data_IF_062229478307
#
_entry.id   IF_062229478307
#
_cell.length_a   1.000
_cell.length_b   1.000
_cell.length_c   1.000
_cell.angle_alpha   90.00
_cell.angle_beta   90.00
_cell.angle_gamma   90.00
#
_symmetry.space_group_name_H-M   'P 1'
#
loop_
_entity.id
_entity.type
_entity.pdbx_description
1 polymer ?
#
# COMPACT_ATOMS: atom_id res chain seq x y z
N UNK A 1 6.07 58.85 -34.21
CA UNK A 1 6.90 57.60 -34.93
C UNK A 1 5.79 56.40 -33.68
N UNK A 2 4.87 55.72 -33.88
CA UNK A 2 4.31 55.18 -32.80
C UNK A 2 4.65 54.22 -32.03
N UNK A 3 4.71 53.77 -30.79
CA UNK A 3 5.09 53.02 -30.02
C UNK A 3 4.04 51.83 -30.04
N UNK A 4 4.76 51.11 -30.87
CA UNK A 4 3.77 49.66 -31.25
C UNK A 4 4.41 48.33 -30.97
N UNK A 5 5.57 47.93 -30.14
CA UNK A 5 6.48 46.38 -30.14
C UNK A 5 6.89 46.36 -28.51
N UNK A 6 6.13 46.25 -27.55
CA UNK A 6 5.69 45.74 -26.30
C UNK A 6 4.61 45.10 -25.88
N UNK A 7 4.28 44.21 -26.86
CA UNK A 7 2.91 43.50 -26.62
C UNK A 7 2.87 42.09 -27.09
N UNK A 8 4.02 41.42 -27.26
CA UNK A 8 3.95 39.92 -27.48
C UNK A 8 4.87 39.27 -26.67
N UNK A 9 5.14 39.31 -25.30
CA UNK A 9 5.96 38.97 -24.83
C UNK A 9 5.33 38.44 -23.13
N UNK A 10 4.12 38.77 -23.17
CA UNK A 10 3.85 38.22 -21.82
C UNK A 10 2.60 37.34 -21.65
N UNK A 11 2.57 36.77 -22.83
CA UNK A 11 1.48 35.56 -23.16
C UNK A 11 2.24 34.31 -23.27
N UNK A 12 3.49 34.08 -23.38
CA UNK A 12 4.48 33.15 -23.17
C UNK A 12 4.61 32.41 -21.97
N UNK A 13 4.34 33.32 -20.56
CA UNK A 13 4.56 32.89 -19.64
C UNK A 13 3.18 32.36 -18.81
N UNK A 14 1.96 32.00 -19.73
CA UNK A 14 0.75 31.47 -18.57
C UNK A 14 0.10 30.34 -19.13
N UNK A 15 0.69 29.52 -19.86
CA UNK A 15 0.51 27.72 -19.95
C UNK A 15 1.07 26.85 -20.36
N UNK A 16 2.16 26.47 -19.63
CA UNK A 16 2.41 25.24 -19.17
C UNK A 16 2.39 24.85 -17.47
N UNK A 17 1.20 24.91 -17.04
CA UNK A 17 1.45 23.83 -15.70
C UNK A 17 2.04 22.68 -16.32
N UNK A 18 3.66 22.50 -16.30
CA UNK A 18 4.04 21.08 -16.76
C UNK A 18 3.19 20.27 -15.30
N UNK A 19 2.27 19.61 -15.85
CA UNK A 19 1.44 18.25 -15.17
C UNK A 19 2.82 16.91 -14.80
N UNK A 20 4.09 17.14 -15.04
CA UNK A 20 4.88 16.31 -14.57
C UNK A 20 5.32 16.30 -13.16
N UNK A 21 4.81 14.64 -12.70
CA UNK A 21 4.46 14.55 -11.56
C UNK A 21 2.90 14.23 -10.43
N UNK A 22 1.90 14.21 -11.35
CA UNK A 22 0.51 13.81 -11.08
C UNK A 22 1.26 12.52 -10.81
N UNK A 23 0.77 12.13 -9.07
CA UNK A 23 0.55 11.21 -8.71
C UNK A 23 -0.75 10.53 -8.60
N UNK A 24 -0.89 9.18 -9.38
CA UNK A 24 -2.29 8.44 -9.47
C UNK A 24 -2.40 7.67 -8.62
N UNK A 25 -3.81 8.19 -7.75
CA UNK A 25 -4.24 7.15 -6.64
C UNK A 25 -4.00 5.59 -7.06
N UNK A 26 -3.71 4.85 -5.80
CA UNK A 26 -3.43 3.33 -6.59
C UNK A 26 -4.37 3.02 -4.99
N UNK A 27 -5.05 1.95 -5.15
CA UNK A 27 -6.21 1.79 -4.47
C UNK A 27 -6.16 0.34 -3.82
N UNK A 28 -6.31 -0.02 -2.61
CA UNK A 28 -6.21 -1.09 -1.73
C UNK A 28 -7.57 -1.26 -1.88
N UNK A 29 -7.73 -2.83 -2.19
CA UNK A 29 -8.87 -3.39 -2.04
C UNK A 29 -8.97 -4.26 -0.22
N UNK A 30 -9.96 -3.51 0.50
CA UNK A 30 -10.21 -4.04 1.68
C UNK A 30 -11.45 -4.51 1.66
N UNK A 31 -11.91 -5.98 2.46
CA UNK A 31 -12.99 -6.18 2.58
C UNK A 31 -12.99 -6.64 4.12
N UNK A 32 -13.59 -6.13 4.59
CA UNK A 32 -13.88 -6.44 6.27
C UNK A 32 -15.09 -6.88 6.79
N UNK A 33 -15.83 -8.13 6.36
CA UNK A 33 -16.96 -8.55 6.74
C UNK A 33 -17.73 -8.34 8.39
N UNK A 34 -18.61 -8.22 8.86
CA UNK A 34 -18.96 -8.49 10.36
C UNK A 34 -18.27 -9.17 11.61
N UNK A 35 -18.16 -10.38 10.77
CA UNK A 35 -17.20 -11.75 11.11
C UNK A 35 -17.16 -12.66 9.50
N UNK A 36 -15.97 -13.73 10.37
CA UNK A 36 -15.03 -14.38 9.41
C UNK A 36 -14.21 -14.40 9.13
N UNK A 37 -13.48 -14.45 7.65
CA UNK A 37 -12.43 -14.05 6.76
C UNK A 37 -12.86 -12.57 6.44
N UNK A 38 -11.91 -11.88 6.62
CA UNK A 38 -11.33 -10.49 5.70
C UNK A 38 -10.37 -10.97 5.19
N UNK A 39 -10.15 -9.93 4.25
CA UNK A 39 -9.09 -9.90 3.14
C UNK A 39 -8.82 -8.35 2.94
N UNK A 40 -7.32 -8.32 2.30
CA UNK A 40 -6.58 -7.17 1.93
C UNK A 40 -5.64 -7.52 0.72
N UNK A 41 -5.96 -6.40 -0.29
CA UNK A 41 -4.89 -6.67 -1.21
C UNK A 41 -4.46 -5.34 -1.93
N UNK A 42 -3.34 -5.30 -2.31
CA UNK A 42 -2.34 -4.25 -2.45
C UNK A 42 -0.86 -4.07 -3.28
N UNK A 43 -0.49 -3.20 -3.72
CA UNK A 43 0.71 -3.01 -4.26
C UNK A 43 1.66 -2.26 -3.20
N UNK A 44 3.02 -2.46 -2.47
CA UNK A 44 3.36 -1.76 -1.72
C UNK A 44 3.97 -0.19 -2.30
N UNK A 45 4.39 -0.57 -3.84
CA UNK A 45 4.86 0.84 -4.77
C UNK A 45 4.13 1.62 -5.13
N UNK A 46 2.63 0.91 -5.33
CA UNK A 46 1.45 1.46 -5.90
C UNK A 46 1.20 2.59 -4.81
N UNK A 47 0.81 2.32 -3.54
CA UNK A 47 0.69 2.65 -2.41
C UNK A 47 1.92 4.12 -1.94
N UNK A 48 2.72 3.62 -1.90
CA UNK A 48 3.86 4.59 -1.69
C UNK A 48 3.94 5.96 -2.99
N UNK A 49 3.58 5.75 -3.80
CA UNK A 49 3.50 6.53 -5.27
C UNK A 49 2.24 6.76 -5.57
N UNK A 50 1.32 7.14 -4.53
CA UNK A 50 0.03 7.41 -4.19
C UNK A 50 -0.18 8.44 -4.38
N UNK A 51 -1.19 9.62 -4.68
CA UNK A 51 -1.38 10.91 -4.13
C UNK A 51 -2.12 10.99 -2.74
N UNK A 52 -2.69 9.57 -2.37
CA UNK A 52 -3.44 9.34 -1.20
C UNK A 52 -2.07 9.10 -0.34
N UNK A 53 -1.83 9.40 1.07
CA UNK A 53 -0.79 9.64 1.94
C UNK A 53 -1.58 8.60 2.50
N UNK A 54 -3.04 8.26 3.05
CA UNK A 54 -3.73 7.53 4.51
C UNK A 54 -2.91 5.83 4.09
N UNK A 55 -3.48 5.36 2.42
CA UNK A 55 -3.36 4.66 2.37
C UNK A 55 -2.05 3.26 2.67
N UNK A 56 -2.01 2.45 3.21
CA UNK A 56 -1.30 1.52 3.88
C UNK A 56 -1.14 -0.01 3.23
N UNK A 57 -0.15 -0.37 2.58
CA UNK A 57 -0.11 -1.98 2.83
C UNK A 57 0.86 -2.67 3.15
N UNK A 58 1.44 -3.20 4.50
CA UNK A 58 2.72 -3.95 4.36
C UNK A 58 2.78 -5.27 5.17
N UNK A 59 3.87 -6.27 5.09
CA UNK A 59 3.66 -7.17 6.03
C UNK A 59 5.17 -7.31 6.83
N UNK A 60 5.55 -7.09 8.08
CA UNK A 60 6.73 -6.62 8.66
C UNK A 60 6.94 -8.38 9.81
N UNK A 61 8.15 -9.13 9.52
CA UNK A 61 8.12 -10.00 10.68
C UNK A 61 9.38 -9.01 11.83
N UNK A 62 8.78 -8.94 12.89
CA UNK A 62 9.38 -8.76 14.00
C UNK A 62 10.02 -9.96 15.19
N UNK A 63 11.03 -10.24 15.33
CA UNK A 63 11.89 -11.16 16.29
C UNK A 63 12.17 -10.49 17.42
N UNK A 64 11.43 -11.36 18.75
CA UNK A 64 11.69 -10.85 20.08
C UNK A 64 12.48 -11.53 20.57
N UNK A 65 13.45 -11.54 21.45
CA UNK A 65 14.17 -12.13 22.02
C UNK A 65 13.89 -11.71 23.93
N UNK A 66 12.83 -13.01 24.11
CA UNK A 66 13.17 -13.45 25.71
C UNK A 66 14.32 -13.31 26.25
N UNK A 67 14.60 -13.25 27.85
CA UNK A 67 15.40 -13.11 28.75
C UNK A 67 16.39 -14.48 28.91
N UNK A 68 15.17 -15.32 28.43
CA UNK A 68 15.33 -16.80 28.65
C UNK A 68 16.17 -17.35 27.52
N UNK A 69 16.46 -16.16 26.08
CA UNK A 69 17.10 -17.21 25.12
C UNK A 69 16.45 -17.34 23.77
N UNK A 70 14.76 -17.38 24.12
CA UNK A 70 14.24 -18.62 23.18
C UNK A 70 13.41 -17.25 22.35
N UNK A 71 14.07 -16.92 21.08
CA UNK A 71 13.32 -16.01 20.02
C UNK A 71 11.72 -16.73 19.59
N UNK A 72 11.08 -15.13 19.97
CA UNK A 72 9.56 -15.44 19.76
C UNK A 72 9.69 -14.70 18.26
N UNK A 73 9.29 -14.76 16.87
CA UNK A 73 9.06 -14.53 15.50
C UNK A 73 7.39 -13.69 15.83
N UNK A 74 7.21 -12.73 15.10
CA UNK A 74 5.77 -12.38 15.31
C UNK A 74 5.70 -11.33 13.56
N UNK A 75 5.05 -12.30 12.85
CA UNK A 75 4.44 -11.22 11.74
C UNK A 75 2.98 -10.82 11.67
N UNK A 76 3.26 -9.58 11.29
CA UNK A 76 2.61 -8.83 11.33
C UNK A 76 2.04 -7.67 10.09
N UNK A 77 0.66 -7.73 9.53
CA UNK A 77 0.65 -7.16 8.27
C UNK A 77 -0.92 -6.65 8.93
N UNK A 78 -0.29 -4.76 8.02
CA UNK A 78 -1.61 -3.91 8.06
C UNK A 78 -1.77 -3.70 6.69
N UNK A 79 -2.97 -2.86 6.37
CA UNK A 79 -3.95 -2.47 5.48
C UNK A 79 -4.46 -1.61 5.87
N UNK A 80 -4.69 -0.18 5.11
CA UNK A 80 -5.79 0.66 5.51
C UNK A 80 -6.37 1.48 3.75
N UNK A 81 -7.40 1.56 3.68
CA UNK A 81 -7.63 2.04 2.42
C UNK A 81 -8.24 3.42 2.78
N UNK A 82 -8.24 4.09 1.41
CA UNK A 82 -8.63 5.56 1.83
C UNK A 82 -9.30 6.27 2.26
N UNK A 83 -10.07 5.34 3.00
CA UNK A 83 -11.18 5.64 3.83
C UNK A 83 -11.29 6.04 5.44
N UNK A 84 -9.85 5.63 5.69
CA UNK A 84 -9.22 5.15 6.61
C UNK A 84 -9.54 3.77 7.68
N UNK A 85 -10.01 3.08 6.76
CA UNK A 85 -10.45 1.48 7.30
C UNK A 85 -9.57 0.68 7.63
N UNK A 86 -9.11 0.38 8.85
CA UNK A 86 -7.87 -0.67 9.59
C UNK A 86 -8.61 -1.79 9.36
N UNK A 87 -7.69 -2.70 8.67
CA UNK A 87 -6.93 -4.28 8.41
C UNK A 87 -6.00 -5.27 9.04
N UNK A 88 -6.21 -5.89 10.17
CA UNK A 88 -4.56 -6.34 11.06
C UNK A 88 -4.60 -7.89 10.97
N UNK A 89 -3.38 -8.53 10.38
CA UNK A 89 -3.12 -9.73 10.57
C UNK A 89 -1.85 -9.90 11.64
N UNK A 90 -2.44 -10.65 12.31
CA UNK A 90 -1.10 -11.02 13.11
C UNK A 90 -1.30 -12.46 13.38
N UNK A 91 0.28 -12.94 13.38
CA UNK A 91 0.62 -14.55 13.60
C UNK A 91 1.85 -14.72 14.38
N UNK A 92 1.80 -15.27 15.43
CA UNK A 92 3.03 -15.33 16.43
C UNK A 92 3.54 -16.75 15.81
N UNK A 93 4.83 -17.02 16.15
CA UNK A 93 5.45 -18.16 15.14
C UNK A 93 5.23 -18.90 14.10
N UNK A 94 5.38 -17.56 13.15
CA UNK A 94 5.03 -17.94 11.49
C UNK A 94 5.58 -19.04 11.63
N UNK A 95 4.99 -19.91 10.38
CA UNK A 95 5.52 -20.86 9.73
C UNK A 95 7.01 -19.82 9.04
N UNK A 96 8.21 -21.19 8.85
CA UNK A 96 9.15 -20.30 7.60
C UNK A 96 8.55 -19.87 6.47
N UNK A 97 7.80 -20.50 5.63
CA UNK A 97 7.06 -20.47 4.42
C UNK A 97 6.60 -18.89 4.41
N UNK A 98 5.78 -18.34 5.46
CA UNK A 98 5.25 -16.90 5.67
C UNK A 98 6.50 -15.73 6.32
N UNK A 99 7.48 -16.22 6.54
CA UNK A 99 9.13 -15.21 7.16
C UNK A 99 9.61 -15.31 5.46
N UNK A 100 9.67 -16.43 5.10
CA UNK A 100 10.71 -16.44 3.49
C UNK A 100 9.41 -15.82 2.32
N UNK A 101 8.03 -15.57 2.43
CA UNK A 101 7.71 -14.71 1.67
C UNK A 101 7.84 -13.11 2.01
N UNK A 102 7.41 -13.01 3.13
CA UNK A 102 7.68 -11.65 3.93
C UNK A 102 9.08 -11.14 3.42
N UNK A 103 10.09 -11.71 3.28
CA UNK A 103 11.24 -11.62 3.04
C UNK A 103 11.45 -11.46 1.50
N UNK A 104 10.82 -11.95 0.51
CA UNK A 104 10.74 -11.87 -1.04
C UNK A 104 9.58 -11.25 -1.19
N UNK A 105 9.16 -10.12 -0.91
CA UNK A 105 8.31 -9.02 -0.85
C UNK A 105 9.60 -8.27 -1.38
N UNK A 106 8.69 -8.09 -3.05
CA UNK A 106 9.64 -7.10 -3.81
C UNK A 106 8.64 -5.84 -3.67
N UNK A 107 9.26 -4.79 -3.91
CA UNK A 107 8.29 -3.03 -4.35
C UNK A 107 6.99 -3.05 -5.30
N UNK A 108 7.47 -4.06 -6.06
CA UNK A 108 6.36 -4.41 -7.26
C UNK A 108 4.94 -5.41 -6.92
N UNK A 109 5.33 -6.00 -6.25
CA UNK A 109 4.67 -7.49 -5.70
C UNK A 109 3.16 -6.70 -5.49
N UNK A 110 2.31 -7.57 -5.64
CA UNK A 110 0.57 -7.07 -5.41
C UNK A 110 0.91 -8.41 -4.12
N UNK A 111 0.89 -7.84 -3.08
CA UNK A 111 0.97 -8.50 -1.40
C UNK A 111 -0.68 -8.75 -1.41
N UNK A 112 -1.50 -10.04 -0.91
CA UNK A 112 -2.82 -10.34 -0.47
C UNK A 112 -2.59 -10.95 0.77
N UNK A 113 -3.55 -10.49 1.95
CA UNK A 113 -3.41 -11.32 2.93
C UNK A 113 -5.01 -11.54 3.44
N UNK A 114 -4.89 -12.89 4.72
CA UNK A 114 -6.07 -13.17 5.05
C UNK A 114 -5.95 -13.31 6.66
N UNK A 115 -7.45 -12.60 7.03
CA UNK A 115 -7.26 -12.92 8.32
C UNK A 115 -8.54 -13.38 9.32
N UNK A 116 -8.85 -13.95 10.32
CA UNK A 116 -10.02 -13.93 11.11
C UNK A 116 -10.53 -12.39 11.57
N UNK A 117 -11.88 -12.05 11.26
CA UNK A 117 -12.34 -10.71 12.34
C UNK A 117 -12.21 -11.20 13.83
N UNK A 118 -12.42 -11.73 14.14
CA UNK A 118 -12.52 -11.68 15.98
C UNK A 118 -11.65 -11.78 16.59
N UNK A 119 -10.31 -12.88 15.42
CA UNK A 119 -8.86 -13.24 16.34
C UNK A 119 -8.13 -12.20 15.50
N UNK A 120 -7.80 -11.66 14.76
CA UNK A 120 -6.97 -11.39 13.95
C UNK A 120 -6.06 -12.03 14.11
N UNK A 121 -6.33 -13.43 13.56
CA UNK A 121 -5.32 -14.33 13.48
C UNK A 121 -4.99 -14.44 11.68
N UNK A 122 -3.92 -14.44 11.18
CA UNK A 122 -3.57 -14.37 10.17
C UNK A 122 -4.04 -15.81 9.50
N UNK A 123 -4.68 -16.12 8.73
CA UNK A 123 -5.07 -17.50 7.53
C UNK A 123 -4.24 -17.62 6.70
N UNK A 124 -4.01 -16.88 5.59
CA UNK A 124 -2.92 -16.54 4.47
C UNK A 124 -2.34 -15.44 4.35
N UNK A 125 -1.08 -16.05 3.26
CA UNK A 125 0.00 -14.86 2.75
C UNK A 125 -0.19 -15.11 1.22
N UNK A 126 -0.51 -14.24 0.48
CA UNK A 126 -0.01 -14.76 -0.86
C UNK A 126 0.72 -13.59 -1.66
N UNK A 127 1.64 -13.53 -2.33
CA UNK A 127 2.55 -12.94 -2.93
C UNK A 127 2.40 -13.09 -4.58
N UNK A 128 1.75 -11.87 -5.45
CA UNK A 128 1.86 -12.51 -6.70
C UNK A 128 2.59 -11.23 -7.29
N UNK A 129 3.56 -12.08 -7.62
CA UNK A 129 4.79 -11.37 -8.76
C UNK A 129 4.44 -10.66 -10.16
N UNK A 130 4.80 -9.31 -10.33
CA UNK A 130 3.76 -8.97 -11.51
C UNK A 130 3.49 -7.51 -11.23
N UNK A 131 3.32 -6.69 -12.22
CA UNK A 131 3.26 -5.21 -12.04
C UNK A 131 1.54 -5.21 -12.02
N UNK A 132 0.41 -5.07 -10.56
CA UNK A 132 -0.38 -4.92 -10.05
C UNK A 132 -0.43 -3.27 -9.97
N UNK A 133 -1.24 -2.84 -10.83
CA UNK A 133 -1.42 -1.28 -10.21
C UNK A 133 -2.88 -0.75 -10.75
N UNK A 134 -3.73 -1.04 -9.81
CA UNK A 134 -5.09 -0.81 -9.89
C UNK A 134 -5.18 0.94 -9.67
N UNK A 135 -4.98 1.83 -10.41
CA UNK A 135 -5.48 2.45 -9.94
C UNK A 135 -7.02 2.99 -9.47
N UNK A 136 -7.24 4.07 -7.97
CA UNK A 136 -8.46 4.13 -7.70
C UNK A 136 -9.36 4.75 -9.14
N UNK A 137 -10.21 4.59 -9.82
CA UNK A 137 -11.12 5.12 -10.78
C UNK A 137 -11.35 6.61 -10.18
N UNK A 138 -10.37 7.34 -10.56
CA UNK A 138 -10.72 8.86 -10.54
C UNK A 138 -11.98 9.14 -10.49
N UNK A 139 -12.68 9.10 -9.36
CA UNK A 139 -14.43 10.00 -9.52
C UNK A 139 -14.17 11.55 -9.56
N UNK A 140 -14.22 11.03 -11.32
CA UNK A 140 -14.45 12.99 -11.66
C UNK A 140 -15.74 13.77 -10.77
#
# INVERSE_FOLDING_TARGET
>A
MNVAKLAFACIALLSTAAVAGSKTNFEIYLSIPPSGTAVAAGSFVGVQNSSDTNSVIQCQIKVDLTALGTATQRLYCHARDTSGNDGICILNNPPQAFVDLVYALKDNDKLTFTWDVATQQCKSLELQRGSWQVRSNGAT
#
